data_IF_884720271944
#
_entry.id   IF_884720271944
#
_cell.length_a   1.000
_cell.length_b   1.000
_cell.length_c   1.000
_cell.angle_alpha   90.00
_cell.angle_beta   90.00
_cell.angle_gamma   90.00
#
_symmetry.space_group_name_H-M   'P 1'
#
loop_
_entity.id
_entity.type
_entity.pdbx_description
1 polymer ?
#
# COMPACT_ATOMS: atom_id res chain seq x y z
N UNK A 1 -0.35 -6.72 -7.95
CA UNK A 1 -0.96 -6.23 -7.05
C UNK A 1 -2.40 -4.96 -6.98
N UNK A 2 -3.39 -5.31 -5.98
CA UNK A 2 -4.31 -4.75 -5.82
C UNK A 2 -4.43 -3.93 -4.41
N UNK A 3 -4.58 -3.20 -4.50
CA UNK A 3 -4.08 -2.09 -3.39
C UNK A 3 -5.36 -1.38 -2.76
N UNK A 4 -6.51 -2.08 -2.52
CA UNK A 4 -7.86 -1.55 -1.88
C UNK A 4 -8.80 -1.57 -3.21
N UNK A 5 -10.01 -0.83 -3.00
CA UNK A 5 -11.49 -0.92 -3.54
C UNK A 5 -11.07 -1.47 -4.51
N UNK A 6 -11.19 -2.91 -4.26
CA UNK A 6 -10.83 -3.91 -5.96
C UNK A 6 -11.97 -4.89 -5.55
N UNK A 7 -13.16 -4.93 -5.24
CA UNK A 7 -14.37 -4.16 -6.00
C UNK A 7 -14.51 -3.08 -4.67
N UNK A 8 -15.41 -1.86 -4.93
CA UNK A 8 -16.10 -1.27 -3.87
C UNK A 8 -17.52 -1.93 -4.12
N UNK A 9 -17.88 -1.97 -2.55
CA UNK A 9 -18.78 -3.48 -1.86
C UNK A 9 -19.84 -2.15 -1.15
N UNK A 10 -19.11 -1.29 0.23
CA UNK A 10 -19.58 -0.93 0.86
C UNK A 10 -21.04 -1.54 1.73
N UNK A 11 -20.68 -2.49 1.93
CA UNK A 11 -21.73 -3.45 2.83
C UNK A 11 -20.60 -4.42 3.56
N UNK A 12 -21.59 -4.60 4.97
CA UNK A 12 -21.57 -5.71 5.50
C UNK A 12 -22.41 -7.47 5.36
N UNK A 13 -23.08 -7.49 4.59
CA UNK A 13 -23.68 -8.43 3.72
C UNK A 13 -23.10 -9.84 3.68
N UNK A 14 -22.89 -10.52 4.10
CA UNK A 14 -21.38 -11.60 3.40
C UNK A 14 -21.84 -12.53 2.22
N UNK A 15 -23.34 -12.07 1.96
CA UNK A 15 -23.73 -12.93 0.14
C UNK A 15 -23.27 -11.26 -0.69
N UNK A 16 -23.61 -10.45 -0.42
CA UNK A 16 -22.99 -9.19 -1.40
C UNK A 16 -21.72 -8.97 -1.43
N UNK A 17 -21.18 -9.32 0.03
CA UNK A 17 -19.27 -9.60 -0.54
C UNK A 17 -19.37 -10.13 -1.26
N UNK A 18 -19.45 -11.33 -1.41
CA UNK A 18 -19.36 -12.60 -1.83
C UNK A 18 -19.44 -12.87 -3.45
N UNK A 19 -20.58 -12.07 -3.85
CA UNK A 19 -21.36 -11.97 -5.21
C UNK A 19 -20.48 -10.71 -6.20
N UNK A 20 -19.76 -9.73 -4.90
CA UNK A 20 -19.23 -8.43 -5.36
C UNK A 20 -17.96 -8.69 -5.85
N UNK A 21 -17.08 -10.03 -4.99
CA UNK A 21 -15.66 -10.63 -5.39
C UNK A 21 -15.91 -11.40 -6.40
N UNK A 22 -16.92 -11.97 -6.78
CA UNK A 22 -17.17 -12.68 -7.82
C UNK A 22 -16.93 -11.95 -8.98
N UNK A 23 -18.34 -10.95 -9.04
CA UNK A 23 -18.51 -9.99 -10.25
C UNK A 23 -17.28 -9.63 -10.67
N UNK A 24 -16.46 -9.57 -9.43
CA UNK A 24 -14.92 -8.37 -10.19
C UNK A 24 -13.97 -9.35 -10.44
N UNK A 25 -13.88 -11.04 -10.56
CA UNK A 25 -13.08 -11.82 -10.76
C UNK A 25 -13.38 -12.58 -12.01
N UNK A 26 -14.88 -12.10 -12.42
CA UNK A 26 -15.25 -12.59 -13.25
C UNK A 26 -15.25 -12.23 -14.89
N UNK A 27 -14.78 -10.32 -14.53
CA UNK A 27 -14.24 -9.39 -15.34
C UNK A 27 -13.59 -10.71 -16.26
N UNK A 28 -13.50 -10.84 -17.90
CA UNK A 28 -13.01 -11.15 -18.59
C UNK A 28 -11.77 -11.13 -18.88
N UNK A 29 -10.63 -10.04 -19.21
CA UNK A 29 -9.52 -9.44 -19.05
C UNK A 29 -8.72 -9.76 -17.62
N UNK A 30 -9.58 -9.77 -16.19
CA UNK A 30 -8.55 -10.25 -14.55
C UNK A 30 -8.72 -11.44 -14.61
N UNK A 31 -9.92 -12.43 -15.08
CA UNK A 31 -9.70 -13.55 -15.42
C UNK A 31 -8.69 -13.94 -15.92
N UNK A 32 -8.42 -13.69 -16.96
CA UNK A 32 -7.27 -14.07 -18.06
C UNK A 32 -6.10 -14.29 -17.61
N UNK A 33 -6.02 -12.76 -16.91
CA UNK A 33 -4.62 -12.47 -16.16
C UNK A 33 -4.43 -13.38 -15.31
N UNK A 34 -5.32 -13.80 -14.43
CA UNK A 34 -4.94 -14.60 -12.98
C UNK A 34 -4.64 -16.03 -13.48
N UNK A 35 -5.02 -16.31 -14.89
CA UNK A 35 -4.29 -17.61 -15.13
C UNK A 35 -3.10 -17.72 -15.19
N UNK A 36 -2.41 -16.55 -15.60
CA UNK A 36 -0.75 -16.78 -15.50
C UNK A 36 -0.10 -16.22 -15.10
N UNK A 37 -0.71 -14.82 -14.02
CA UNK A 37 0.25 -14.04 -12.98
C UNK A 37 -0.61 -14.37 -11.95
N UNK A 38 -0.15 -14.42 -10.61
CA UNK A 38 -0.18 -14.36 -9.12
C UNK A 38 -1.04 -13.28 -9.12
N UNK A 39 -1.82 -12.88 -8.53
CA UNK A 39 -2.51 -11.89 -7.81
C UNK A 39 -2.93 -11.71 -6.70
N UNK A 40 -1.55 -11.01 -5.71
CA UNK A 40 -1.72 -10.47 -4.10
C UNK A 40 -2.70 -9.11 -4.35
N UNK A 41 -3.09 -8.77 -2.93
CA UNK A 41 -4.06 -7.95 -2.71
C UNK A 41 -4.26 -7.31 -1.41
N UNK A 42 -4.41 -6.38 -0.91
CA UNK A 42 -4.66 -5.87 0.21
C UNK A 42 -6.04 -4.93 0.01
N UNK A 43 -7.08 -4.69 0.84
CA UNK A 43 -8.22 -3.63 1.51
C UNK A 43 -7.78 -2.55 1.48
N UNK A 44 -9.08 -1.75 1.09
CA UNK A 44 -9.09 -0.18 1.54
C UNK A 44 -10.60 -0.27 2.46
N UNK A 45 -10.85 0.89 2.54
CA UNK A 45 -12.01 1.26 3.23
C UNK A 45 -13.27 0.42 2.38
N UNK A 46 -13.49 0.75 0.84
CA UNK A 46 -14.91 -0.02 0.51
C UNK A 46 -14.82 -1.38 0.00
N UNK A 47 -13.91 -2.24 0.40
CA UNK A 47 -13.85 -3.64 -0.31
C UNK A 47 -13.47 -4.27 1.66
N UNK A 48 -13.42 -3.29 2.63
CA UNK A 48 -13.69 -3.57 4.27
C UNK A 48 -14.70 -3.61 4.86
N UNK A 49 -15.45 -2.29 4.59
CA UNK A 49 -16.97 -1.61 5.32
C UNK A 49 -17.67 -0.97 4.26
N UNK A 50 -17.50 -0.02 5.13
CA UNK A 50 -18.41 1.68 4.32
C UNK A 50 -17.49 2.22 4.33
N UNK A 51 -16.92 3.67 3.26
CA UNK A 51 -16.36 5.12 3.38
C UNK A 51 -15.77 5.06 4.77
N UNK A 52 -14.74 5.32 5.09
CA UNK A 52 -13.86 5.15 5.91
C UNK A 52 -13.87 5.16 7.19
N UNK A 53 -14.17 3.31 7.00
CA UNK A 53 -14.09 2.16 8.23
C UNK A 53 -13.30 2.42 8.30
N UNK A 54 -13.19 1.85 10.12
CA UNK A 54 -11.66 1.95 10.56
C UNK A 54 -11.87 0.03 11.19
N UNK A 55 -10.99 0.05 11.89
CA UNK A 55 -10.85 -1.14 13.18
C UNK A 55 -12.39 -1.64 14.34
N UNK A 56 -12.69 -0.12 14.19
CA UNK A 56 -13.88 -0.57 15.38
C UNK A 56 -15.16 -1.15 14.81
N UNK A 57 -15.14 -0.87 13.69
CA UNK A 57 -16.19 -1.55 12.42
C UNK A 57 -17.16 -2.61 13.21
N UNK A 58 -18.25 -2.68 13.48
CA UNK A 58 -18.78 -4.12 13.76
C UNK A 58 -18.87 -4.99 13.03
N UNK A 59 -18.60 -6.39 12.90
CA UNK A 59 -18.97 -7.20 11.67
C UNK A 59 -17.77 -7.33 10.53
N UNK A 60 -16.73 -6.56 11.17
CA UNK A 60 -15.78 -6.74 9.85
C UNK A 60 -14.98 -8.03 9.68
N UNK A 61 -15.55 -9.03 10.26
CA UNK A 61 -15.46 -10.50 10.02
C UNK A 61 -15.59 -11.03 8.98
N UNK A 62 -16.63 -10.43 8.93
CA UNK A 62 -17.79 -10.83 7.38
C UNK A 62 -16.98 -10.64 6.13
N UNK A 63 -16.20 -9.18 6.06
CA UNK A 63 -15.45 -8.93 5.44
C UNK A 63 -14.06 -9.57 4.72
N UNK A 64 -13.69 -9.62 6.22
CA UNK A 64 -12.20 -10.27 6.15
C UNK A 64 -12.57 -12.27 5.82
N UNK A 65 -13.53 -12.46 5.90
CA UNK A 65 -13.66 -13.78 5.58
C UNK A 65 -14.37 -13.87 4.19
N UNK A 66 -14.75 -12.87 3.59
CA UNK A 66 -15.26 -12.83 2.52
C UNK A 66 -13.90 -12.79 0.94
N UNK A 67 -12.92 -11.63 2.08
CA UNK A 67 -11.54 -11.22 1.52
C UNK A 67 -10.93 -12.60 1.67
N UNK A 68 -10.55 -13.43 2.07
CA UNK A 68 -9.97 -14.69 2.15
C UNK A 68 -9.96 -15.82 1.29
N UNK A 69 -11.45 -15.67 1.14
CA UNK A 69 -12.42 -16.75 0.36
C UNK A 69 -11.93 -16.05 -1.22
N UNK A 70 -11.72 -15.37 -1.77
CA UNK A 70 -11.79 -14.48 -3.04
C UNK A 70 -10.31 -13.90 -3.23
N UNK A 71 -8.68 -14.03 -2.58
CA UNK A 71 -7.71 -13.63 -2.82
C UNK A 71 -6.65 -15.13 -2.52
N UNK A 72 -5.62 -14.75 -3.36
CA UNK A 72 -4.62 -15.91 -3.41
C UNK A 72 -3.49 -15.28 -2.12
N UNK A 73 -3.50 -14.20 -1.56
CA UNK A 73 -2.59 -14.48 -0.73
C UNK A 73 -1.91 -15.58 0.03
N UNK A 74 -0.62 -15.45 0.45
CA UNK A 74 -0.22 -17.14 1.02
C UNK A 74 -0.25 -17.07 2.34
N UNK A 75 -1.21 -15.43 3.02
CA UNK A 75 -1.19 -15.72 4.05
C UNK A 75 -1.87 -14.39 4.29
N UNK A 76 -2.97 -14.55 5.70
CA UNK A 76 -3.53 -13.06 6.37
C UNK A 76 -3.68 -13.13 7.48
N UNK A 77 -2.78 -11.82 7.74
CA UNK A 77 -2.73 -11.40 9.14
C UNK A 77 -1.78 -12.55 10.04
N UNK A 78 -3.04 -12.72 11.37
CA UNK A 78 -2.37 -13.78 12.46
C UNK A 78 -3.89 -13.82 13.13
N UNK A 79 -3.91 -15.02 14.12
CA UNK A 79 -4.87 -15.38 14.94
C UNK A 79 -6.67 -15.28 14.35
N UNK A 80 -6.82 -15.19 13.19
CA UNK A 80 -8.28 -14.77 12.42
C UNK A 80 -8.02 -13.03 12.70
N UNK A 81 -6.98 -12.20 12.67
CA UNK A 81 -7.31 -10.98 12.64
C UNK A 81 -6.31 -10.27 10.97
N UNK A 82 -6.61 -9.33 10.73
CA UNK A 82 -6.26 -8.78 10.18
C UNK A 82 -5.65 -9.65 8.19
N UNK A 83 -5.65 -8.97 7.64
CA UNK A 83 -5.11 -9.73 6.16
C UNK A 83 -3.19 -9.12 5.47
N UNK A 84 -2.82 -8.71 6.77
CA UNK A 84 -1.13 -8.06 6.04
C UNK A 84 -0.57 -8.92 5.63
N UNK A 85 0.39 -9.21 5.11
CA UNK A 85 0.79 -10.27 4.05
C UNK A 85 2.71 -9.75 3.76
N UNK A 86 3.51 -10.67 3.12
CA UNK A 86 4.44 -10.13 2.20
C UNK A 86 4.80 -11.58 1.63
N UNK A 87 5.49 -11.06 0.79
CA UNK A 87 5.69 -11.76 -0.48
C UNK A 87 7.20 -11.47 -1.13
N UNK A 88 7.67 -12.04 -1.76
CA UNK A 88 9.35 -11.76 -2.50
C UNK A 88 9.34 -12.68 -3.86
N UNK A 89 9.92 -11.50 -4.50
CA UNK A 89 10.03 -12.26 -6.32
C UNK A 89 11.31 -11.31 -6.71
N UNK A 90 12.02 -12.60 -6.97
CA UNK A 90 13.60 -11.96 -6.88
C UNK A 90 14.04 -10.85 -6.27
N UNK A 91 14.66 -9.76 -6.76
CA UNK A 91 15.34 -8.96 -6.05
C UNK A 91 14.51 -8.03 -5.01
N UNK A 92 12.98 -8.03 -5.15
CA UNK A 92 12.05 -7.41 -4.19
C UNK A 92 11.37 -8.43 -3.57
N UNK A 93 11.03 -7.47 -2.05
CA UNK A 93 9.96 -7.89 -0.98
C UNK A 93 8.94 -7.14 -0.66
N UNK A 94 7.65 -7.62 -0.93
CA UNK A 94 6.68 -6.69 -1.02
C UNK A 94 6.15 -6.84 0.45
N UNK A 95 5.86 -6.18 1.65
CA UNK A 95 4.80 -6.37 2.48
C UNK A 95 3.35 -5.62 1.91
N UNK A 96 2.61 -6.09 2.05
CA UNK A 96 1.08 -5.51 2.14
C UNK A 96 0.29 -5.19 3.63
N UNK A 97 0.35 -4.62 3.73
CA UNK A 97 -0.41 -3.47 5.11
C UNK A 97 -1.74 -3.84 4.78
N UNK A 98 -2.18 -4.37 6.34
CA UNK A 98 -3.35 -3.92 7.01
C UNK A 98 -3.45 -2.63 7.24
N UNK A 99 -4.80 -1.53 6.66
CA UNK A 99 -4.42 -0.09 7.00
C UNK A 99 -6.24 0.19 7.80
N UNK A 100 -6.52 -0.75 8.23
CA UNK A 100 -8.08 -1.06 8.44
C UNK A 100 -8.29 -1.91 9.82
N UNK A 101 -8.14 -2.82 9.84
CA UNK A 101 -8.47 -4.08 10.56
C UNK A 101 -8.17 -3.26 12.23
N UNK A 102 -6.91 -3.19 12.25
CA UNK A 102 -6.54 -2.57 13.48
C UNK A 102 -6.56 -1.46 14.04
N UNK A 103 -6.87 -0.14 13.00
CA UNK A 103 -7.01 1.09 12.92
C UNK A 103 -7.69 1.97 14.02
N UNK A 104 -7.76 2.13 15.13
CA UNK A 104 -8.28 3.17 16.57
C UNK A 104 -8.38 1.83 17.20
N UNK A 105 -7.89 0.71 17.18
CA UNK A 105 -8.48 -0.61 18.10
C UNK A 105 -7.68 -0.72 19.38
N UNK A 106 -6.74 0.00 19.50
CA UNK A 106 -5.90 0.06 20.68
C UNK A 106 -4.94 1.25 20.51
N UNK A 107 -4.45 1.77 21.68
CA UNK A 107 -3.15 2.66 21.57
C UNK A 107 -2.32 1.69 21.07
N UNK A 108 -1.34 2.98 20.54
CA UNK A 108 -0.21 2.59 19.37
C UNK A 108 0.99 2.28 20.22
N UNK A 109 1.68 1.63 19.49
CA UNK A 109 2.75 1.10 20.47
C UNK A 109 3.85 2.14 19.90
N UNK A 110 3.87 3.14 19.66
CA UNK A 110 4.55 4.54 19.35
C UNK A 110 4.39 5.25 20.23
N UNK A 111 3.25 5.71 20.22
CA UNK A 111 2.27 6.85 21.39
C UNK A 111 1.49 6.43 22.17
N UNK A 112 1.37 5.79 22.92
CA UNK A 112 0.34 5.53 24.13
C UNK A 112 -0.74 6.83 24.14
N UNK A 113 -0.57 7.11 24.12
CA UNK A 113 -1.43 8.82 24.22
C UNK A 113 -2.28 8.58 22.64
N UNK A 114 -2.18 8.15 21.80
CA UNK A 114 -2.73 8.21 20.33
C UNK A 114 -3.02 6.57 19.80
N UNK A 115 -4.35 6.42 19.17
CA UNK A 115 -4.81 5.58 18.65
C UNK A 115 -3.99 4.90 17.56
N UNK A 116 -3.97 3.27 17.36
CA UNK A 116 -3.00 2.98 16.32
C UNK A 116 -3.44 3.11 15.18
N UNK A 117 -2.49 2.89 13.72
CA UNK A 117 -3.14 2.33 12.76
C UNK A 117 -2.88 0.80 12.68
N UNK A 118 -2.07 0.11 12.97
CA UNK A 118 -0.95 -0.84 12.15
C UNK A 118 -1.54 -2.41 13.13
N UNK A 119 -1.67 -1.84 14.49
CA UNK A 119 -1.78 -2.67 15.95
C UNK A 119 -0.16 -3.01 16.19
N UNK A 120 0.01 -3.65 17.36
CA UNK A 120 1.12 -3.79 18.36
C UNK A 120 1.75 -4.81 17.35
N UNK A 121 0.96 -6.11 16.66
CA UNK A 121 1.12 -7.15 16.26
C UNK A 121 1.46 -6.99 14.66
N UNK A 122 0.90 -6.32 13.84
CA UNK A 122 1.40 -6.16 12.67
C UNK A 122 2.37 -5.38 12.75
N UNK A 123 2.77 -4.38 13.44
CA UNK A 123 3.92 -3.49 14.28
C UNK A 123 4.89 -4.12 13.84
N UNK A 124 4.86 -5.07 14.91
CA UNK A 124 6.06 -6.02 15.32
C UNK A 124 6.68 -7.26 13.63
N UNK A 125 5.47 -7.50 13.30
CA UNK A 125 6.00 -8.37 12.09
C UNK A 125 6.72 -7.60 11.36
N UNK A 126 6.16 -6.57 10.87
CA UNK A 126 6.52 -5.39 9.89
C UNK A 126 8.35 -4.89 10.14
N UNK A 127 8.09 -4.74 11.20
CA UNK A 127 9.65 -4.25 11.66
C UNK A 127 10.58 -5.68 11.44
N UNK A 128 10.10 -6.88 12.00
CA UNK A 128 11.08 -7.75 12.00
C UNK A 128 11.48 -8.16 10.55
N UNK A 129 9.89 -8.05 9.65
CA UNK A 129 10.07 -8.58 8.30
C UNK A 129 11.34 -7.72 7.62
N UNK A 130 11.40 -6.85 7.97
CA UNK A 130 12.27 -5.11 7.39
C UNK A 130 13.64 -6.23 8.04
N UNK A 131 14.24 -5.94 8.84
CA UNK A 131 15.12 -6.17 9.39
C UNK A 131 15.66 -7.77 8.93
N UNK A 132 15.18 -8.60 8.54
CA UNK A 132 15.47 -9.96 8.25
C UNK A 132 15.61 -9.79 6.85
N UNK A 133 14.85 -8.77 6.10
CA UNK A 133 14.90 -9.21 4.88
C UNK A 133 15.94 -8.81 3.80
N UNK A 134 16.52 -9.81 2.96
CA UNK A 134 17.90 -9.70 2.04
C UNK A 134 17.79 -9.19 0.54
N UNK A 135 16.41 -8.63 0.34
CA UNK A 135 15.54 -8.08 -0.92
C UNK A 135 16.65 -6.65 -1.25
N UNK A 136 17.41 -7.10 -2.19
CA UNK A 136 17.89 -5.40 -2.31
C UNK A 136 16.93 -4.41 -2.64
N UNK A 137 15.50 -4.51 -2.61
CA UNK A 137 14.56 -3.69 -2.76
C UNK A 137 13.18 -4.01 -1.71
N UNK A 138 12.53 -3.24 -1.46
CA UNK A 138 11.50 -3.17 -0.34
C UNK A 138 10.35 -2.52 -0.40
N UNK A 139 9.19 -2.93 -1.05
CA UNK A 139 8.11 -2.53 -1.07
C UNK A 139 7.42 -2.41 0.10
N UNK A 140 6.50 -1.52 0.84
CA UNK A 140 5.37 -1.33 1.91
C UNK A 140 4.45 -0.73 1.11
N UNK A 141 3.64 -1.57 1.11
CA UNK A 141 2.19 -1.19 0.21
C UNK A 141 1.13 -1.17 1.05
N UNK A 142 -0.01 -0.37 1.09
CA UNK A 142 -0.99 -0.42 1.62
C UNK A 142 -2.43 0.43 0.42
N UNK A 143 -3.19 0.17 0.73
CA UNK A 143 -4.57 0.90 0.16
C UNK A 143 -4.51 2.43 0.13
N UNK A 144 -4.32 2.86 1.58
CA UNK A 144 -4.34 4.38 1.41
C UNK A 144 -3.18 5.13 1.39
N UNK A 145 -3.47 6.56 1.27
CA UNK A 145 -1.92 7.41 1.14
C UNK A 145 -1.25 7.43 2.36
N UNK A 146 0.15 7.53 1.80
CA UNK A 146 1.39 7.36 2.74
C UNK A 146 1.20 9.03 3.38
N UNK A 147 0.69 10.02 3.38
CA UNK A 147 0.26 11.32 3.81
C UNK A 147 -0.96 12.37 4.16
N UNK A 148 -1.30 13.18 4.53
CA UNK A 148 -2.44 13.77 4.43
C UNK A 148 -3.56 14.10 3.23
N UNK A 149 -4.17 13.69 2.88
CA UNK A 149 -5.39 13.87 1.96
C UNK A 149 -5.73 15.41 2.26
N UNK A 150 -5.36 16.46 2.98
CA UNK A 150 -5.76 17.89 3.46
C UNK A 150 -7.03 17.73 3.20
N UNK A 151 -7.92 16.86 3.49
CA UNK A 151 -9.43 16.88 3.55
C UNK A 151 -9.93 16.64 5.34
N UNK A 152 -11.00 16.40 5.37
CA UNK A 152 -11.88 16.50 6.79
C UNK A 152 -11.69 14.91 6.82
N UNK A 153 -11.55 13.65 6.27
CA UNK A 153 -11.43 12.79 6.50
C UNK A 153 -10.12 12.19 7.30
N UNK A 154 -9.91 11.15 7.82
CA UNK A 154 -8.73 10.76 9.03
C UNK A 154 -7.97 9.10 8.98
N UNK A 155 -8.37 9.17 7.52
CA UNK A 155 -7.71 7.83 7.22
C UNK A 155 -6.77 7.42 6.31
N UNK A 156 -5.57 8.32 6.27
CA UNK A 156 -4.56 8.59 6.03
C UNK A 156 -3.36 8.46 6.92
N UNK A 157 -2.21 8.59 6.60
CA UNK A 157 -1.40 8.36 7.45
C UNK A 157 -0.42 9.37 7.85
N UNK A 158 -1.02 10.89 7.14
CA UNK A 158 -0.71 11.77 7.67
C UNK A 158 -1.84 12.11 9.30
N UNK A 159 -3.12 11.17 9.28
CA UNK A 159 -3.65 11.25 10.81
C UNK A 159 -2.83 10.53 11.79
N UNK A 160 -1.92 9.52 11.18
CA UNK A 160 -1.26 8.34 11.88
C UNK A 160 0.17 9.17 11.91
N UNK A 161 1.20 10.36 11.73
CA UNK A 161 1.81 10.34 11.28
C UNK A 161 3.13 10.18 12.01
N UNK A 162 2.24 10.04 13.42
CA UNK A 162 3.37 9.23 14.73
C UNK A 162 3.81 7.84 14.16
N UNK A 163 3.05 7.49 13.62
CA UNK A 163 3.17 5.50 13.33
C UNK A 163 4.71 5.53 12.29
N UNK A 164 4.42 6.40 11.32
CA UNK A 164 4.41 6.51 9.98
C UNK A 164 6.53 7.39 10.44
N UNK A 165 6.52 8.49 11.41
CA UNK A 165 7.47 8.78 11.69
C UNK A 165 8.41 7.65 12.74
N UNK A 166 8.17 7.04 12.91
CA UNK A 166 8.45 6.00 13.90
C UNK A 166 9.18 4.81 12.64
N UNK A 167 8.19 4.41 11.61
CA UNK A 167 9.01 3.80 10.97
C UNK A 167 9.76 4.35 10.78
N UNK A 168 9.59 5.63 9.88
CA UNK A 168 10.91 6.02 9.76
C UNK A 168 12.61 5.82 10.28
N UNK A 169 12.19 6.18 11.78
CA UNK A 169 13.19 5.97 13.00
C UNK A 169 13.80 5.17 12.48
N UNK A 170 12.84 3.72 12.50
CA UNK A 170 13.52 2.61 12.72
C UNK A 170 14.02 1.92 11.24
N UNK A 171 13.75 2.52 10.52
CA UNK A 171 14.81 2.65 9.01
C UNK A 171 15.53 3.11 9.36
N UNK A 172 16.35 3.83 9.72
CA UNK A 172 17.57 4.90 9.88
C UNK A 172 18.01 4.22 10.93
N UNK A 173 17.65 3.63 12.35
CA UNK A 173 18.60 3.22 13.27
C UNK A 173 18.58 1.86 12.59
N UNK A 174 17.97 1.03 12.06
CA UNK A 174 18.28 -0.22 11.62
C UNK A 174 19.17 -0.37 10.21
N UNK A 175 19.52 1.11 10.18
CA UNK A 175 20.20 0.66 8.58
C UNK A 175 19.62 0.06 7.54
N UNK A 176 18.19 -0.09 7.41
CA UNK A 176 17.64 -0.50 6.47
C UNK A 176 17.39 0.26 5.47
N UNK A 177 18.21 -0.58 3.77
CA UNK A 177 18.12 0.05 2.73
C UNK A 177 16.94 -0.30 1.64
N UNK A 178 17.26 0.18 0.35
CA UNK A 178 16.40 -0.06 -0.25
C UNK A 178 14.78 -0.02 -0.40
N UNK A 179 14.11 0.74 0.60
CA UNK A 179 12.63 0.82 0.83
C UNK A 179 12.21 1.78 0.02
N UNK A 180 10.82 1.58 -0.87
CA UNK A 180 9.79 2.39 -1.33
C UNK A 180 9.02 2.29 -0.84
N UNK A 181 7.62 3.41 -0.78
CA UNK A 181 6.68 3.53 -0.25
C UNK A 181 5.21 3.32 -0.85
N UNK A 182 4.34 2.53 -1.30
CA UNK A 182 3.19 2.80 -2.84
C UNK A 182 2.03 2.43 -1.97
N UNK A 183 1.18 3.18 -2.46
CA UNK A 183 -0.39 3.38 -1.63
C UNK A 183 -1.58 3.95 -2.95
N UNK A 184 -2.68 4.17 -2.79
CA UNK A 184 -3.79 3.72 -3.45
C UNK A 184 -4.66 5.01 -2.92
N UNK A 185 -6.25 4.89 -2.83
CA UNK A 185 -7.18 5.71 -2.25
C UNK A 185 -7.55 7.16 -2.42
N UNK A 186 -6.73 7.96 -2.68
CA UNK A 186 -6.96 9.56 -3.29
C UNK A 186 -7.60 9.64 -5.60
N UNK A 187 -7.75 8.58 -5.70
CA UNK A 187 -7.89 8.65 -7.24
C UNK A 187 -7.56 9.57 -8.19
N UNK A 188 -6.16 9.89 -8.20
CA UNK A 188 -5.13 10.71 -8.14
C UNK A 188 -3.39 9.64 -8.26
N UNK A 189 -2.59 10.08 -9.10
CA UNK A 189 -1.76 9.52 -9.05
C UNK A 189 -0.31 10.34 -8.56
N UNK A 190 0.36 10.16 -7.79
CA UNK A 190 2.06 11.08 -7.61
C UNK A 190 2.74 10.10 -6.88
N UNK A 191 4.00 11.35 -7.37
CA UNK A 191 5.22 10.72 -6.97
C UNK A 191 5.73 11.83 -6.15
N UNK A 192 6.31 11.30 -4.72
CA UNK A 192 6.51 12.51 -3.22
C UNK A 192 7.92 12.17 -2.86
N UNK A 193 9.30 12.31 -3.12
CA UNK A 193 10.05 12.16 -2.39
C UNK A 193 10.31 13.00 -0.81
N UNK A 194 10.31 12.14 0.23
CA UNK A 194 10.79 12.87 1.45
C UNK A 194 12.05 13.07 1.51
N UNK A 195 12.13 14.47 2.28
CA UNK A 195 13.71 14.64 2.73
C UNK A 195 13.68 14.21 4.34
N UNK A 196 14.40 12.68 3.93
CA UNK A 196 14.52 11.68 5.55
C UNK A 196 16.27 11.32 5.41
N UNK A 197 17.04 12.38 4.24
CA UNK A 197 18.43 11.89 4.27
C UNK A 197 19.16 11.82 5.50
N UNK A 198 18.34 12.95 6.40
CA UNK A 198 19.63 12.90 7.46
C UNK A 198 18.62 11.82 8.46
N UNK A 199 17.40 11.11 8.87
CA UNK A 199 16.58 10.24 9.23
C UNK A 199 16.93 9.09 9.28
N UNK A 200 16.86 8.77 7.81
CA UNK A 200 17.05 7.37 7.21
C UNK A 200 18.60 6.86 6.20
N UNK A 201 19.10 7.90 6.28
CA UNK A 201 20.05 7.92 5.32
C UNK A 201 20.30 8.23 3.43
N UNK A 202 18.17 8.07 3.15
CA UNK A 202 18.54 8.52 2.01
C UNK A 202 16.84 8.73 2.02
N UNK A 203 16.63 9.35 0.82
CA UNK A 203 14.75 9.64 0.39
C UNK A 203 13.97 8.51 0.36
N UNK A 204 12.91 8.82 1.19
CA UNK A 204 11.98 7.58 1.19
C UNK A 204 11.36 8.42 -0.37
N UNK A 205 10.93 7.21 -0.68
CA UNK A 205 9.92 7.97 -2.15
C UNK A 205 8.45 7.28 -1.60
N UNK A 206 7.62 7.99 -2.56
CA UNK A 206 6.46 7.19 -2.08
C UNK A 206 5.46 7.27 -3.70
N UNK A 207 5.24 5.96 -3.86
CA UNK A 207 4.46 6.07 -5.12
C UNK A 207 2.97 5.78 -5.04
N UNK A 208 2.27 6.88 -5.45
CA UNK A 208 0.48 6.33 -5.57
C UNK A 208 0.24 6.55 -6.77
N UNK A 209 -0.47 5.03 -6.71
CA UNK A 209 -1.12 4.90 -8.39
C UNK A 209 -2.65 4.65 -8.25
N UNK A 210 -3.57 5.32 -8.63
CA UNK A 210 -4.83 5.22 -8.65
C UNK A 210 -5.61 6.15 -9.75
N UNK A 211 -6.47 5.88 -10.31
CA UNK A 211 -7.27 4.94 -9.97
C UNK A 211 -6.80 3.78 -11.30
N UNK A 212 -7.47 2.58 -11.01
CA UNK A 212 -7.21 1.63 -12.07
C UNK A 212 -8.92 1.58 -13.16
N UNK A 213 -9.77 2.56 -12.70
CA UNK A 213 -11.25 3.30 -13.08
C UNK A 213 -11.36 4.35 -13.77
N UNK A 214 -12.38 4.47 -14.18
CA UNK A 214 -12.12 5.98 -14.92
C UNK A 214 -12.85 7.11 -14.20
N UNK A 215 -13.08 6.93 -12.67
CA UNK A 215 -13.15 7.88 -11.95
C UNK A 215 -12.29 8.90 -10.82
N UNK A 216 -11.69 10.07 -11.50
CA UNK A 216 -10.88 10.66 -10.88
C UNK A 216 -11.46 11.81 -9.55
N UNK A 217 -10.41 12.25 -8.86
CA UNK A 217 -11.04 13.36 -7.99
C UNK A 217 -9.95 14.62 -7.68
N UNK A 218 -10.09 15.26 -8.62
CA UNK A 218 -8.40 15.80 -8.85
C UNK A 218 -7.96 17.17 -7.48
N UNK A 219 -9.16 17.40 -7.12
CA UNK A 219 -9.41 18.18 -5.87
C UNK A 219 -8.03 17.65 -4.91
N UNK A 220 -8.36 16.06 -4.51
CA UNK A 220 -7.07 15.35 -3.61
C UNK A 220 -5.59 15.18 -4.48
N UNK A 221 -5.57 15.68 -5.56
CA UNK A 221 -3.98 16.23 -6.04
C UNK A 221 -3.46 17.28 -5.37
N UNK A 222 -3.46 17.03 -4.29
CA UNK A 222 -3.35 18.78 -3.43
C UNK A 222 -1.63 19.11 -3.59
N UNK A 223 -1.41 20.15 -3.32
CA UNK A 223 0.12 20.59 -3.23
C UNK A 223 1.02 20.27 -2.24
N UNK A 224 2.44 19.14 -2.53
CA UNK A 224 2.94 19.33 -0.97
C UNK A 224 4.78 19.75 -1.47
N UNK A 225 5.15 20.15 -0.22
CA UNK A 225 6.86 20.06 -0.57
C UNK A 225 7.39 19.33 -0.75
N UNK A 226 7.25 17.81 -0.82
CA UNK A 226 7.54 16.84 -1.82
C UNK A 226 7.64 16.41 -2.93
N UNK A 227 6.35 17.06 -3.26
CA UNK A 227 5.87 16.35 -4.67
C UNK A 227 6.35 16.38 -5.83
N UNK A 228 7.01 15.46 -6.24
CA UNK A 228 7.58 15.66 -7.87
C UNK A 228 7.07 15.68 -9.30
N UNK A 229 6.21 14.42 -8.47
CA UNK A 229 4.63 14.49 -9.99
C UNK A 229 3.36 14.15 -9.44
N UNK A 230 2.13 15.02 -10.30
CA UNK A 230 1.05 14.53 -9.87
C UNK A 230 -0.16 14.96 -10.95
N UNK A 231 -0.89 13.98 -11.01
CA UNK A 231 -2.19 14.10 -11.97
C UNK A 231 -3.30 12.78 -11.60
N UNK A 232 -4.37 13.61 -11.82
CA UNK A 232 -5.51 12.86 -11.93
C UNK A 232 -6.14 12.35 -13.07
N UNK A 233 -5.70 11.52 -13.53
CA UNK A 233 -5.59 10.82 -14.96
C UNK A 233 -6.39 9.09 -14.32
N UNK A 234 -7.11 8.88 -14.99
CA UNK A 234 -7.72 7.49 -15.20
C UNK A 234 -7.48 6.57 -15.57
N UNK A 235 -7.75 5.40 -14.96
CA UNK A 235 -6.83 4.00 -15.59
C UNK A 235 -5.40 3.95 -15.86
N UNK A 236 -4.97 4.14 -15.11
CA UNK A 236 -3.54 3.93 -14.46
C UNK A 236 -2.93 2.51 -13.34
N UNK A 237 -2.04 2.69 -14.12
CA UNK A 237 -1.10 1.68 -13.22
C UNK A 237 -0.03 1.21 -13.01
N UNK A 238 0.77 1.15 -12.03
CA UNK A 238 2.05 1.29 -11.48
C UNK A 238 2.87 -0.08 -12.39
N UNK A 239 3.61 -0.43 -13.22
CA UNK A 239 4.69 -0.91 -13.31
C UNK A 239 5.68 -1.34 -12.55
N UNK A 240 6.69 -2.15 -12.15
CA UNK A 240 8.03 -2.19 -11.06
C UNK A 240 8.72 -3.31 -11.36
N UNK A 241 9.79 -2.62 -12.61
CA UNK A 241 10.58 -3.55 -12.73
C UNK A 241 11.98 -3.53 -11.95
N UNK A 242 12.62 -4.74 -11.43
CA UNK A 242 13.57 -4.76 -10.78
C UNK A 242 14.87 -5.48 -11.63
N UNK A 243 15.97 -5.48 -11.48
CA UNK A 243 17.54 -5.63 -12.06
C UNK A 243 18.16 -5.89 -11.19
N UNK A 244 18.66 -7.07 -11.03
CA UNK A 244 19.22 -7.23 -10.14
C UNK A 244 20.82 -7.97 -10.80
N UNK A 245 20.92 -8.40 -12.11
CA UNK A 245 21.89 -8.57 -13.17
C UNK A 245 22.73 -7.41 -13.20
N UNK A 246 22.59 -6.41 -12.77
CA UNK A 246 23.38 -5.18 -12.76
C UNK A 246 24.28 -4.90 -11.10
N UNK A 247 25.25 -3.90 -11.05
CA UNK A 247 25.66 -3.76 -10.09
C UNK A 247 25.96 -1.85 -9.63
N UNK A 248 25.43 -1.58 -9.05
CA UNK A 248 24.21 -1.57 -8.32
C UNK A 248 23.06 -2.25 -8.75
N UNK A 249 22.19 -3.07 -8.57
CA UNK A 249 21.03 -3.57 -8.55
C UNK A 249 19.81 -2.23 -9.04
N UNK A 250 18.54 -2.24 -9.87
CA UNK A 250 17.73 -0.94 -10.44
C UNK A 250 16.63 -1.58 -10.45
N UNK A 251 15.81 -0.50 -9.60
CA UNK A 251 14.15 -0.71 -9.66
C UNK A 251 13.73 0.66 -10.53
N UNK A 252 12.87 0.14 -11.35
CA UNK A 252 12.18 0.89 -12.68
C UNK A 252 11.06 1.14 -12.34
N UNK A 253 10.28 2.08 -12.20
CA UNK A 253 9.09 2.51 -11.36
C UNK A 253 7.99 3.48 -12.60
N UNK A 254 7.25 2.89 -13.08
CA UNK A 254 6.85 3.42 -14.25
C UNK A 254 4.82 3.38 -14.33
N UNK A 255 4.37 4.66 -14.39
CA UNK A 255 3.33 4.97 -14.25
C UNK A 255 2.79 4.94 -15.59
N UNK A 256 1.52 3.95 -15.96
CA UNK A 256 1.31 3.42 -17.19
C UNK A 256 -0.10 3.82 -17.41
N UNK A 257 -0.64 4.12 -18.68
CA UNK A 257 -2.01 4.42 -18.77
C UNK A 257 -2.27 2.86 -19.57
N UNK A 258 -3.60 2.68 -20.02
CA UNK A 258 -4.16 1.60 -20.25
C UNK A 258 -4.02 1.22 -21.58
N UNK A 259 -3.85 2.06 -22.02
CA UNK A 259 -3.28 2.19 -23.55
C UNK A 259 -1.84 1.98 -23.85
N UNK A 260 -1.06 1.46 -23.05
CA UNK A 260 0.17 1.37 -23.14
C UNK A 260 1.03 1.96 -22.94
N UNK A 261 0.36 3.76 -22.61
CA UNK A 261 1.62 4.62 -22.87
C UNK A 261 1.95 5.25 -21.17
N UNK A 262 3.62 5.29 -21.08
CA UNK A 262 4.02 5.97 -20.00
C UNK A 262 3.13 7.30 -19.77
N UNK A 263 3.34 7.80 -18.66
CA UNK A 263 3.03 9.17 -17.99
C UNK A 263 4.45 9.58 -17.59
N UNK A 264 4.73 8.87 -16.56
CA UNK A 264 5.90 9.26 -15.92
C UNK A 264 6.63 7.79 -15.63
N UNK A 265 7.69 7.82 -15.42
CA UNK A 265 8.92 7.15 -14.60
C UNK A 265 10.31 7.41 -13.92
N UNK A 266 10.71 6.54 -12.85
CA UNK A 266 11.93 6.77 -12.37
C UNK A 266 12.71 5.71 -12.16
N UNK A 267 13.73 5.76 -12.57
CA UNK A 267 15.01 4.96 -12.40
C UNK A 267 15.65 4.83 -10.91
N UNK A 268 15.69 4.11 -10.42
CA UNK A 268 16.28 3.80 -8.81
C UNK A 268 17.24 2.17 -8.57
N UNK A 269 18.55 3.26 -8.35
CA UNK A 269 19.76 2.10 -7.74
C UNK A 269 19.44 1.61 -6.22
N UNK A 270 20.17 0.43 -6.04
CA UNK A 270 20.59 0.31 -4.53
C UNK A 270 21.04 1.41 -3.68
N UNK A 271 21.79 2.02 -4.85
CA UNK A 271 22.70 3.72 -3.77
C UNK A 271 21.78 4.65 -3.24
N UNK A 272 21.20 4.83 -4.37
CA UNK A 272 19.66 5.91 -4.29
C UNK A 272 18.56 5.75 -3.34
N UNK A 273 19.29 4.43 -2.52
CA UNK A 273 17.87 4.19 -1.62
C UNK A 273 18.89 3.55 -0.63
N UNK A 274 20.05 3.65 -0.28
CA UNK A 274 20.83 3.47 0.89
C UNK A 274 21.59 4.45 1.61
N UNK A 275 21.81 4.14 2.46
CA UNK A 275 22.67 5.29 3.38
C UNK A 275 24.51 5.88 2.99
N UNK A 276 24.32 6.87 2.30
CA UNK A 276 25.61 7.12 2.00
C UNK A 276 27.04 7.43 2.90
#
# INVERSE_FOLDING_TARGET
>A
MLLGDTPYIDTLDLGILRAKHREFLSIPQLAEFGKSHPVWGTWDDHDFGLNDSDGRLKGKERSRKAFIEYRANQSFGHDDQGIYTKFRRGGVEVFLLDTRWFARTEPSPVDPEKPTLLGKRQWAWLKQGLEESTAPFKVIACGMIWDDKEIRESDDWGTYHYERQALFDFLGEKNISGVVLIGGDIHCSRWLEYKTNEQVGYPIRQFIVSPIHNRVIPTLNVAHPDLIKGAAIPNVWLRLEIDTGTSPATLHAQWMQMNGRKMWDVMLTEDDLSKS
#
